data_IF_600506474026
#
_entry.id   IF_600506474026
#
_cell.length_a   1.000
_cell.length_b   1.000
_cell.length_c   1.000
_cell.angle_alpha   90.00
_cell.angle_beta   90.00
_cell.angle_gamma   90.00
#
_symmetry.space_group_name_H-M   'P 1'
#
loop_
_entity.id
_entity.type
_entity.pdbx_description
1 polymer ?
#
# COMPACT_ATOMS: atom_id res chain seq x y z
N UNK A 1 3.57 -5.34 -22.40
CA UNK A 1 3.16 -6.23 -20.69
C UNK A 1 4.14 -5.24 -19.76
N UNK A 2 3.38 -4.92 -18.63
CA UNK A 2 4.47 -4.30 -17.68
C UNK A 2 4.94 -4.90 -16.45
N UNK A 3 3.40 -6.43 -16.32
CA UNK A 3 4.10 -7.61 -15.40
C UNK A 3 4.30 -8.37 -16.17
N UNK A 4 4.84 -9.59 -15.40
CA UNK A 4 4.98 -11.06 -15.44
C UNK A 4 4.02 -11.79 -14.84
N UNK A 5 3.81 -13.11 -15.31
CA UNK A 5 2.79 -13.71 -14.84
C UNK A 5 2.66 -14.39 -13.08
N UNK A 6 3.02 -13.60 -12.44
CA UNK A 6 3.16 -13.36 -11.40
C UNK A 6 2.67 -12.14 -10.62
N UNK A 7 2.26 -11.43 -11.25
CA UNK A 7 2.17 -9.80 -10.96
C UNK A 7 3.11 -9.09 -10.38
N UNK A 8 4.49 -9.45 -10.88
CA UNK A 8 5.62 -8.54 -10.46
C UNK A 8 5.88 -7.72 -11.77
N UNK A 9 6.66 -6.59 -11.53
CA UNK A 9 6.91 -5.21 -12.82
C UNK A 9 8.30 -6.20 -13.28
N UNK A 10 7.85 -6.00 -14.47
CA UNK A 10 9.46 -6.52 -15.47
C UNK A 10 10.39 -5.91 -14.96
N UNK A 11 11.66 -6.45 -14.48
CA UNK A 11 13.23 -5.99 -14.72
C UNK A 11 13.46 -5.13 -15.85
N UNK A 12 13.26 -5.63 -17.02
CA UNK A 12 13.70 -4.96 -17.74
C UNK A 12 12.96 -3.68 -18.36
N UNK A 13 12.52 -3.05 -17.65
CA UNK A 13 11.72 -1.47 -17.96
C UNK A 13 12.39 -0.90 -17.37
N UNK A 14 13.14 -1.06 -16.59
CA UNK A 14 14.65 -0.20 -16.22
C UNK A 14 15.74 -0.40 -16.81
N UNK A 15 17.14 0.37 -16.97
CA UNK A 15 18.41 0.06 -17.00
C UNK A 15 19.01 0.69 -15.61
N UNK A 16 18.27 0.64 -14.45
CA UNK A 16 19.10 0.61 -13.12
C UNK A 16 18.80 -0.60 -12.30
N UNK A 17 19.07 -0.54 -11.37
CA UNK A 17 19.15 -2.12 -10.60
C UNK A 17 18.07 -2.88 -10.18
N UNK A 18 17.70 -3.31 -11.03
CA UNK A 18 16.39 -4.60 -10.53
C UNK A 18 16.83 -6.21 -10.91
N UNK A 19 16.44 -6.98 -9.80
CA UNK A 19 16.66 -8.53 -9.72
C UNK A 19 15.80 -9.35 -10.83
N UNK A 20 16.44 -10.18 -11.93
CA UNK A 20 15.76 -10.88 -13.09
C UNK A 20 14.78 -12.04 -12.16
N UNK A 21 15.36 -12.33 -11.07
CA UNK A 21 14.81 -14.03 -10.34
C UNK A 21 14.88 -13.08 -8.75
N UNK A 22 14.19 -12.58 -8.22
CA UNK A 22 13.63 -11.53 -7.04
C UNK A 22 13.04 -12.89 -6.32
N UNK A 23 13.70 -12.46 -5.04
CA UNK A 23 12.73 -13.50 -3.81
C UNK A 23 11.52 -12.43 -3.35
N UNK A 24 10.99 -13.93 -3.68
CA UNK A 24 9.08 -13.30 -3.21
C UNK A 24 9.08 -13.95 -1.43
N UNK A 25 9.22 -12.81 -0.82
CA UNK A 25 9.07 -12.37 0.15
C UNK A 25 7.82 -12.53 0.82
N UNK A 26 6.23 -12.00 0.35
CA UNK A 26 5.48 -12.65 0.13
C UNK A 26 5.20 -14.00 -0.26
N UNK A 27 6.04 -14.80 0.42
CA UNK A 27 6.01 -16.85 0.37
C UNK A 27 4.25 -17.11 -0.42
N UNK A 28 4.04 -16.64 -1.39
CA UNK A 28 2.69 -17.40 -1.70
C UNK A 28 1.77 -18.29 -1.41
N UNK A 29 2.11 -18.48 0.21
CA UNK A 29 0.62 -18.98 0.49
C UNK A 29 -0.49 -18.66 -0.11
N UNK A 30 -1.34 -19.58 -0.82
CA UNK A 30 -2.11 -19.30 -1.54
C UNK A 30 -3.39 -18.46 -1.42
N UNK A 31 -3.04 -19.33 0.47
CA UNK A 31 -4.06 -19.04 1.33
C UNK A 31 -4.68 -17.37 1.91
N UNK A 32 -3.14 -16.30 1.97
CA UNK A 32 -3.43 -15.02 2.16
C UNK A 32 -3.70 -14.05 1.01
N UNK A 33 -3.95 -14.60 -0.52
CA UNK A 33 -4.43 -13.98 -1.42
C UNK A 33 -6.07 -14.44 -2.09
N UNK A 34 -6.03 -15.63 -1.76
CA UNK A 34 -7.60 -16.10 -1.93
C UNK A 34 -8.49 -16.03 -1.08
N UNK A 35 -7.97 -15.54 0.19
CA UNK A 35 -9.21 -15.01 1.20
C UNK A 35 -9.11 -13.50 1.74
N UNK A 36 -9.02 -12.74 0.48
CA UNK A 36 -8.98 -11.33 0.95
C UNK A 36 -10.51 -11.06 0.92
N UNK A 37 -11.12 -11.10 2.20
CA UNK A 37 -12.57 -10.49 3.10
C UNK A 37 -12.49 -8.78 3.03
N UNK A 38 -12.97 -8.58 1.86
CA UNK A 38 -13.41 -6.89 2.04
C UNK A 38 -14.00 -6.04 3.01
N UNK A 39 -14.79 -6.90 3.86
CA UNK A 39 -15.71 -6.52 4.59
C UNK A 39 -14.76 -6.40 5.74
N UNK A 40 -14.33 -7.66 6.17
CA UNK A 40 -12.85 -7.47 7.48
C UNK A 40 -12.50 -6.11 6.78
N UNK A 41 -11.63 -5.87 5.73
CA UNK A 41 -10.79 -5.13 5.68
C UNK A 41 -11.08 -3.54 5.66
N UNK A 42 -12.47 -3.36 5.53
CA UNK A 42 -12.94 -2.10 5.29
C UNK A 42 -13.85 -1.82 6.72
N UNK A 43 -13.87 -3.36 8.07
CA UNK A 43 -14.20 -2.91 9.40
C UNK A 43 -13.00 -2.56 10.36
N UNK A 44 -11.62 -3.08 9.47
CA UNK A 44 -10.57 -2.94 10.73
C UNK A 44 -10.04 -1.72 10.27
N UNK A 45 -10.45 -0.90 8.95
CA UNK A 45 -9.20 0.02 8.26
C UNK A 45 -10.93 1.07 9.43
N UNK A 46 -12.09 1.58 9.12
CA UNK A 46 -12.84 2.12 9.62
C UNK A 46 -12.92 2.32 11.22
N UNK A 47 -12.95 1.11 12.39
CA UNK A 47 -12.48 1.01 13.42
C UNK A 47 -10.81 1.02 13.87
N UNK A 48 -9.85 1.61 13.31
CA UNK A 48 -8.91 2.18 13.40
C UNK A 48 -8.15 3.17 13.26
N UNK A 49 -8.69 3.45 11.93
CA UNK A 49 -8.39 4.74 11.10
C UNK A 49 -9.26 5.87 11.39
N UNK A 50 -10.12 5.79 11.60
CA UNK A 50 -11.68 6.87 11.41
C UNK A 50 -13.05 6.08 11.19
N UNK A 51 -13.64 6.36 12.49
CA UNK A 51 -14.76 6.04 12.42
C UNK A 51 -15.93 6.97 11.84
N UNK A 52 -15.50 7.61 11.20
CA UNK A 52 -16.40 8.96 10.38
C UNK A 52 -16.24 8.68 9.02
N UNK A 53 -15.36 7.56 8.42
CA UNK A 53 -15.53 7.35 7.01
C UNK A 53 -17.09 7.83 6.10
N UNK A 54 -17.09 8.56 5.73
CA UNK A 54 -18.22 8.92 4.79
C UNK A 54 -18.47 8.25 4.05
N UNK A 55 -17.78 7.09 3.07
CA UNK A 55 -17.61 5.98 1.93
C UNK A 55 -18.64 4.84 2.83
N UNK A 56 -19.26 4.40 2.52
CA UNK A 56 -20.24 3.02 2.65
C UNK A 56 -19.72 1.47 2.78
N UNK A 57 -19.48 0.46 3.11
CA UNK A 57 -19.13 -0.54 3.15
C UNK A 57 -18.91 -0.81 1.13
N UNK A 58 -20.66 -0.94 0.77
CA UNK A 58 -20.79 -1.03 -0.44
C UNK A 58 -19.96 -0.18 -1.58
N UNK A 59 -20.12 1.07 -1.60
CA UNK A 59 -19.14 1.98 -2.00
C UNK A 59 -17.79 1.48 -2.41
N UNK A 60 -17.21 1.43 -1.37
CA UNK A 60 -16.00 0.68 -1.03
C UNK A 60 -15.55 -0.63 -1.77
N UNK A 61 -16.57 -1.62 -1.54
CA UNK A 61 -16.61 -2.79 -2.43
C UNK A 61 -16.69 -2.50 -3.88
N UNK A 62 -17.64 -1.55 -4.44
CA UNK A 62 -17.44 -1.43 -5.93
C UNK A 62 -16.40 -0.82 -6.69
N UNK A 63 -15.97 0.42 -5.82
CA UNK A 63 -14.82 0.89 -6.31
C UNK A 63 -13.71 -0.32 -6.21
N UNK A 64 -12.99 -0.85 -5.76
CA UNK A 64 -12.49 -2.13 -5.78
C UNK A 64 -12.65 -3.56 -6.58
N UNK A 65 -13.89 -3.67 -6.98
CA UNK A 65 -14.01 -4.05 -7.96
C UNK A 65 -14.06 -3.37 -9.59
N UNK A 66 -14.39 -2.25 -9.44
CA UNK A 66 -13.72 -1.21 -11.14
C UNK A 66 -12.69 -1.07 -10.94
N UNK A 67 -11.73 -1.07 -9.56
CA UNK A 67 -9.87 -1.00 -10.01
C UNK A 67 -9.63 -2.34 -10.76
N UNK A 68 -10.39 -3.53 -10.36
CA UNK A 68 -9.86 -4.73 -10.75
C UNK A 68 -10.09 -4.99 -12.20
N UNK A 69 -11.16 -4.76 -12.44
CA UNK A 69 -12.30 -4.70 -13.79
C UNK A 69 -11.14 -3.67 -14.88
N UNK A 70 -11.03 -3.16 -14.78
CA UNK A 70 -10.03 -1.87 -15.43
C UNK A 70 -8.64 -2.37 -15.30
N UNK A 71 -7.97 -2.57 -14.57
CA UNK A 71 -6.83 -3.77 -14.57
C UNK A 71 -6.89 -4.50 -15.79
N UNK A 72 -7.69 -5.48 -15.20
CA UNK A 72 -8.07 -6.68 -16.29
C UNK A 72 -8.11 -6.49 -17.64
N UNK A 73 -8.67 -5.40 -18.03
CA UNK A 73 -9.21 -4.86 -19.16
C UNK A 73 -7.83 -4.67 -19.98
N UNK A 74 -6.74 -4.13 -19.50
CA UNK A 74 -5.51 -3.80 -20.13
C UNK A 74 -4.88 -4.39 -20.16
N UNK A 75 -4.17 -4.67 -21.47
CA UNK A 75 -3.20 -5.84 -21.88
C UNK A 75 -1.85 -5.26 -21.08
N UNK A 76 -1.66 -4.52 -20.80
CA UNK A 76 -0.45 -4.03 -20.11
C UNK A 76 -0.47 -4.20 -18.74
N UNK A 77 -1.76 -4.33 -18.05
CA UNK A 77 -1.82 -4.52 -16.33
C UNK A 77 -2.44 -5.57 -15.61
N UNK A 78 -3.48 -5.88 -16.84
CA UNK A 78 -4.10 -7.07 -16.39
C UNK A 78 -3.35 -8.48 -15.86
N UNK A 79 -1.94 -8.78 -15.93
CA UNK A 79 -1.05 -9.46 -14.52
C UNK A 79 -1.07 -8.46 -13.77
N UNK A 80 -0.80 -7.87 -13.15
CA UNK A 80 -0.74 -7.48 -11.60
C UNK A 80 -1.56 -8.34 -10.75
N UNK A 81 -2.74 -8.12 -11.28
CA UNK A 81 -4.09 -9.66 -10.49
C UNK A 81 -3.44 -10.71 -9.65
N UNK A 82 -2.26 -10.97 -11.11
CA UNK A 82 -2.25 -12.33 -10.53
C UNK A 82 -0.93 -12.11 -8.84
N UNK A 83 -0.68 -10.79 -8.87
CA UNK A 83 0.06 -10.95 -7.65
C UNK A 83 -0.60 -10.37 -6.48
N UNK A 84 0.25 -10.00 -5.17
CA UNK A 84 -0.53 -9.50 -4.25
C UNK A 84 -1.08 -7.88 -3.93
N UNK A 85 -2.14 -7.90 -3.71
CA UNK A 85 -2.74 -6.26 -3.94
C UNK A 85 -3.69 -6.57 -2.63
N UNK A 86 -3.44 -5.13 -1.65
CA UNK A 86 -4.40 -5.07 -0.41
C UNK A 86 -4.95 -3.93 -0.51
N UNK A 87 -6.23 -3.95 -0.62
CA UNK A 87 -7.16 -3.01 -0.97
C UNK A 87 -6.49 -1.93 0.70
N UNK A 88 -7.31 -1.04 0.51
CA UNK A 88 -6.95 0.05 1.66
C UNK A 88 -7.96 1.54 1.31
N UNK A 89 -8.09 1.93 2.12
CA UNK A 89 -9.00 3.45 2.63
C UNK A 89 -7.71 4.31 2.66
N UNK A 90 -7.82 5.76 2.46
CA UNK A 90 -7.15 6.80 3.14
C UNK A 90 -8.61 7.92 3.50
N UNK A 91 -8.52 7.91 4.68
CA UNK A 91 -9.76 9.30 5.18
C UNK A 91 -9.19 10.08 4.61
N UNK A 92 -10.36 11.37 4.67
CA UNK A 92 -10.08 12.71 4.49
C UNK A 92 -9.10 13.46 5.98
N UNK A 93 -8.03 13.44 4.36
CA UNK A 93 -6.71 14.32 5.69
C UNK A 93 -7.01 15.71 6.22
N UNK A 94 -6.78 16.09 7.03
CA UNK A 94 -6.61 17.56 7.77
C UNK A 94 -5.44 18.58 7.08
N UNK A 95 -4.10 17.76 6.55
CA UNK A 95 -3.15 18.58 6.43
C UNK A 95 -2.51 17.95 5.46
N UNK A 96 -1.47 18.50 4.66
CA UNK A 96 -0.89 18.67 3.51
C UNK A 96 0.69 17.68 4.09
N UNK A 97 0.67 18.35 5.31
CA UNK A 97 1.98 17.75 6.03
C UNK A 97 1.90 15.94 6.58
N UNK A 98 2.72 15.43 5.01
CA UNK A 98 2.88 13.80 5.56
C UNK A 98 3.50 13.19 6.70
N UNK A 99 4.34 13.75 7.27
CA UNK A 99 4.68 13.67 8.39
C UNK A 99 3.57 13.64 9.94
N UNK A 100 2.91 14.92 9.91
CA UNK A 100 1.85 15.17 10.64
C UNK A 100 0.83 13.90 10.21
N UNK A 101 0.42 13.91 9.58
CA UNK A 101 -0.42 12.75 9.10
C UNK A 101 -0.14 11.68 9.64
N UNK A 102 1.33 11.20 9.08
CA UNK A 102 1.72 9.52 9.94
C UNK A 102 1.83 9.70 10.95
N UNK A 103 2.17 10.74 11.71
CA UNK A 103 2.38 10.49 13.39
C UNK A 103 0.94 10.44 14.19
N UNK A 104 -0.12 11.49 13.54
CA UNK A 104 -0.53 11.72 14.57
C UNK A 104 -2.30 11.11 14.36
N UNK A 105 -2.10 10.58 12.92
CA UNK A 105 -3.61 9.65 12.25
C UNK A 105 -2.96 7.79 12.24
N UNK A 106 -2.09 7.88 11.48
CA UNK A 106 -1.59 6.48 10.86
C UNK A 106 -0.77 5.32 11.81
N UNK A 107 0.35 6.00 12.03
CA UNK A 107 1.45 5.17 13.55
C UNK A 107 0.06 4.57 14.99
N UNK A 108 -0.56 5.34 15.02
CA UNK A 108 -1.02 5.26 16.05
C UNK A 108 -2.67 3.92 16.05
N UNK A 109 -3.09 4.13 14.55
CA UNK A 109 -4.46 3.43 14.41
C UNK A 109 -3.65 1.63 14.01
N UNK A 110 -2.57 1.76 13.52
CA UNK A 110 -1.57 0.42 12.89
C UNK A 110 -1.06 -0.09 14.44
N UNK A 111 -1.05 0.92 15.31
CA UNK A 111 -0.50 0.12 17.15
C UNK A 111 -1.60 -0.60 17.60
N UNK A 112 -2.12 0.01 17.41
CA UNK A 112 -3.90 -0.16 18.33
C UNK A 112 -4.78 -1.75 17.44
N UNK A 113 -4.70 -1.20 15.82
CA UNK A 113 -5.12 -2.49 15.34
C UNK A 113 -3.61 -3.98 15.62
N UNK A 114 -2.59 -3.91 15.54
CA UNK A 114 -1.74 -4.65 15.76
C UNK A 114 -1.91 -5.14 17.25
N UNK A 115 -1.93 -4.26 18.53
CA UNK A 115 -2.39 -4.85 19.94
C UNK A 115 -3.87 -5.30 20.06
N UNK A 116 -4.49 -4.95 18.96
CA UNK A 116 -5.73 -6.11 18.88
C UNK A 116 -5.68 -7.18 18.70
N UNK A 117 -5.35 -6.94 17.51
CA UNK A 117 -5.64 -8.37 16.81
C UNK A 117 -4.10 -9.63 17.29
N UNK A 118 -2.80 -8.91 17.73
CA UNK A 118 -1.99 -10.10 18.69
C UNK A 118 -1.26 -9.28 19.89
N UNK A 119 -2.48 -9.32 21.08
CA UNK A 119 -2.41 -8.88 22.02
C UNK A 119 -0.61 -9.26 22.57
N UNK A 120 -0.22 -10.40 22.76
CA UNK A 120 0.90 -10.77 23.07
C UNK A 120 2.34 -10.17 22.30
N UNK A 121 2.24 -9.15 21.36
CA UNK A 121 3.19 -8.75 20.35
C UNK A 121 3.00 -7.25 20.51
N UNK A 122 4.29 -6.55 20.63
CA UNK A 122 4.30 -5.49 20.22
C UNK A 122 4.80 -4.93 18.98
N UNK A 123 4.03 -3.65 18.51
CA UNK A 123 4.58 -2.91 17.22
C UNK A 123 5.79 -1.88 17.88
N UNK A 124 7.07 -2.19 17.52
CA UNK A 124 7.67 -1.13 17.69
C UNK A 124 8.05 -0.09 16.76
N UNK A 125 7.48 1.34 17.36
CA UNK A 125 7.74 2.46 16.74
C UNK A 125 9.50 2.76 16.70
N UNK A 126 10.22 2.90 15.96
CA UNK A 126 11.46 3.16 16.08
C UNK A 126 11.54 5.24 15.63
N UNK A 127 10.64 5.55 15.38
CA UNK A 127 10.69 7.01 15.28
C UNK A 127 10.62 7.71 16.51
N UNK A 128 11.48 8.33 17.19
CA UNK A 128 11.65 9.53 18.28
C UNK A 128 11.53 10.87 18.31
N UNK A 129 11.50 10.97 17.43
CA UNK A 129 11.11 12.35 17.01
C UNK A 129 10.04 13.09 16.59
N UNK A 130 10.10 13.74 16.25
CA UNK A 130 8.78 14.59 15.29
C UNK A 130 8.18 14.33 14.46
N UNK A 131 7.67 13.67 13.36
CA UNK A 131 7.68 13.81 11.59
C UNK A 131 7.59 15.20 11.10
N UNK A 132 6.86 16.19 12.20
CA UNK A 132 6.22 17.67 11.09
C UNK A 132 6.87 17.80 10.62
N UNK A 133 6.42 18.46 9.31
CA UNK A 133 7.98 18.81 7.78
C UNK A 133 9.12 18.28 7.84
N UNK A 134 9.47 17.06 8.28
CA UNK A 134 10.23 16.37 8.02
C UNK A 134 10.35 15.31 6.67
N UNK A 135 9.26 14.40 6.15
CA UNK A 135 9.22 13.92 5.17
C UNK A 135 8.86 14.88 4.29
N UNK A 136 9.53 14.71 3.23
CA UNK A 136 9.61 15.38 1.54
C UNK A 136 9.16 13.86 1.00
N UNK A 137 8.70 14.28 -0.23
CA UNK A 137 8.29 13.76 -1.58
C UNK A 137 9.46 13.06 -2.70
N UNK A 138 9.57 12.32 -3.14
CA UNK A 138 10.56 12.39 -4.45
C UNK A 138 9.19 12.78 -5.91
N UNK A 139 9.97 13.64 -6.02
CA UNK A 139 9.72 14.44 -7.70
C UNK A 139 8.64 13.83 -8.55
N UNK A 140 9.05 12.37 -9.17
CA UNK A 140 8.40 11.50 -10.02
C UNK A 140 7.57 10.53 -9.37
N UNK A 141 7.60 10.04 -8.26
CA UNK A 141 6.34 9.42 -7.56
C UNK A 141 5.21 9.24 -7.69
N UNK A 142 4.78 10.51 -7.94
CA UNK A 142 3.14 10.70 -8.38
C UNK A 142 2.58 10.72 -6.96
N UNK A 143 2.95 10.87 -6.08
CA UNK A 143 2.48 10.68 -4.06
C UNK A 143 1.93 12.13 -4.20
N UNK A 144 2.11 12.99 -4.77
CA UNK A 144 2.10 14.39 -4.62
C UNK A 144 -0.22 14.76 -4.94
N UNK A 145 -0.19 13.79 -5.95
CA UNK A 145 -1.42 14.21 -6.26
C UNK A 145 -2.44 12.99 -5.36
N UNK A 146 -2.23 11.88 -4.72
CA UNK A 146 -2.65 11.19 -3.70
C UNK A 146 -2.56 12.46 -2.39
N UNK A 147 -1.56 12.88 -2.08
CA UNK A 147 -1.81 13.57 -0.99
C UNK A 147 -2.73 14.98 -1.41
N UNK A 148 -3.41 15.72 -2.27
CA UNK A 148 -3.71 16.39 -2.69
C UNK A 148 -5.27 16.62 -2.29
N UNK A 149 -5.07 14.82 -3.24
CA UNK A 149 -6.77 14.67 -3.18
C UNK A 149 -6.94 14.00 -1.71
N UNK A 150 -6.25 13.40 -1.18
CA UNK A 150 -6.84 13.53 -0.07
C UNK A 150 -7.46 14.42 0.97
N UNK A 151 -6.84 15.43 0.95
CA UNK A 151 -7.66 16.81 1.55
C UNK A 151 -8.98 16.77 1.37
N UNK A 152 -9.54 16.50 -0.20
CA UNK A 152 -10.84 16.97 -0.32
C UNK A 152 -11.72 15.46 0.13
N UNK A 153 -11.15 14.23 -0.20
CA UNK A 153 -12.19 12.99 -0.28
C UNK A 153 -11.42 12.25 0.27
N UNK A 154 -12.11 10.85 0.58
CA UNK A 154 -11.19 9.91 1.01
C UNK A 154 -10.96 8.97 -0.48
N UNK A 155 -10.17 8.33 -0.20
CA UNK A 155 -9.48 7.49 -1.18
C UNK A 155 -9.07 6.10 -1.26
N UNK A 156 -10.00 5.35 -2.47
CA UNK A 156 -9.95 3.81 -2.24
C UNK A 156 -9.04 3.13 -3.30
N UNK A 157 -8.60 2.15 -2.88
CA UNK A 157 -7.35 1.80 -3.88
C UNK A 157 -6.85 0.77 -3.78
N UNK A 158 -6.07 0.13 -4.34
CA UNK A 158 -4.77 -1.09 -3.98
C UNK A 158 -3.32 -1.05 -3.85
N UNK A 159 -3.16 -1.49 -2.79
CA UNK A 159 -1.80 -1.47 -2.63
C UNK A 159 -1.18 -2.70 -3.21
N UNK A 160 0.09 -2.66 -4.03
CA UNK A 160 0.36 -4.03 -5.22
C UNK A 160 1.75 -4.04 -4.90
N UNK A 161 2.41 -5.34 -4.68
CA UNK A 161 3.79 -5.35 -4.15
C UNK A 161 4.65 -5.90 -5.11
N UNK A 162 4.73 -5.03 -6.27
CA UNK A 162 4.82 -5.54 -7.68
C UNK A 162 6.34 -5.36 -7.88
N UNK A 163 7.17 -4.48 -7.12
CA UNK A 163 8.48 -3.65 -7.10
C UNK A 163 9.52 -4.93 -6.27
N UNK A 164 9.29 -5.71 -6.00
CA UNK A 164 10.01 -6.52 -5.38
C UNK A 164 11.80 -6.81 -5.96
N UNK A 165 12.53 -5.91 -5.18
CA UNK A 165 14.03 -5.74 -5.37
C UNK A 165 14.63 -5.02 -6.26
N UNK A 166 13.52 -4.10 -6.58
CA UNK A 166 13.82 -2.53 -7.72
C UNK A 166 14.85 -1.67 -6.60
N UNK A 167 15.58 -1.05 -7.23
CA UNK A 167 16.38 -0.02 -6.37
C UNK A 167 14.88 1.10 -6.31
N UNK A 168 15.35 1.99 -5.38
CA UNK A 168 14.53 3.48 -5.57
C UNK A 168 14.92 4.06 -6.79
N UNK A 169 15.99 4.52 -7.84
CA UNK A 169 16.01 4.54 -8.97
C UNK A 169 14.94 3.87 -10.02
N UNK A 170 15.47 2.29 -9.92
CA UNK A 170 14.20 1.31 -10.65
C UNK A 170 12.71 2.11 -10.58
N UNK A 171 12.46 1.80 -9.35
CA UNK A 171 11.08 2.21 -8.91
C UNK A 171 10.25 3.67 -9.69
N UNK A 172 11.76 4.76 -9.33
CA UNK A 172 10.77 5.79 -9.96
C UNK A 172 10.82 5.89 -11.67
N UNK A 173 11.67 5.14 -12.42
CA UNK A 173 11.99 4.70 -13.88
C UNK A 173 11.21 4.29 -14.08
N UNK A 174 10.51 3.42 -13.95
CA UNK A 174 9.27 2.40 -14.00
C UNK A 174 7.88 2.78 -13.72
N UNK A 175 7.86 3.76 -12.77
CA UNK A 175 6.30 4.79 -12.67
C UNK A 175 6.28 5.46 -13.32
N UNK A 176 7.60 6.14 -14.37
CA UNK A 176 6.68 6.77 -15.53
C UNK A 176 7.00 6.12 -16.98
N UNK A 177 6.51 5.53 -16.61
CA UNK A 177 6.05 4.25 -17.84
C UNK A 177 4.72 3.45 -17.42
N UNK A 178 4.14 3.65 -16.57
CA UNK A 178 3.03 3.00 -15.79
C UNK A 178 1.98 3.95 -16.35
N UNK A 179 1.00 3.64 -16.25
CA UNK A 179 -0.40 4.16 -16.28
C UNK A 179 -0.71 5.81 -15.09
N UNK A 180 -1.00 6.74 -15.32
CA UNK A 180 -1.14 7.73 -14.66
C UNK A 180 -1.60 7.72 -13.11
N UNK A 181 -3.27 6.58 -13.70
CA UNK A 181 -3.51 5.68 -12.24
C UNK A 181 -2.59 5.49 -11.26
N UNK A 182 -1.48 4.38 -11.45
CA UNK A 182 0.35 4.16 -10.69
C UNK A 182 0.59 5.31 -9.98
N UNK A 183 0.88 4.94 -8.77
CA UNK A 183 2.03 6.05 -7.96
C UNK A 183 2.88 5.14 -6.93
N UNK A 184 3.93 5.37 -6.50
CA UNK A 184 4.57 4.49 -5.71
C UNK A 184 3.88 4.54 -4.47
N UNK A 185 4.11 3.69 -3.80
CA UNK A 185 3.84 3.92 -2.47
C UNK A 185 4.72 4.28 -1.52
N UNK A 186 3.55 5.01 -0.34
CA UNK A 186 3.88 5.64 0.65
C UNK A 186 3.55 5.44 1.95
N UNK A 187 3.07 6.33 3.20
CA UNK A 187 3.18 5.43 4.05
C UNK A 187 1.72 5.48 4.42
N UNK A 188 0.64 5.92 3.84
CA UNK A 188 -0.90 5.85 4.00
C UNK A 188 -1.60 4.65 3.45
N UNK A 189 -1.18 4.42 2.35
CA UNK A 189 -1.93 3.45 1.57
C UNK A 189 -1.33 1.51 2.33
N UNK A 190 0.10 2.11 2.34
CA UNK A 190 0.68 0.50 3.01
C UNK A 190 -0.02 0.11 4.44
N UNK A 191 0.00 1.72 5.33
CA UNK A 191 -0.20 1.51 6.52
C UNK A 191 -1.93 1.05 6.94
N UNK A 192 -2.58 2.01 6.06
CA UNK A 192 -3.81 1.40 5.90
C UNK A 192 -4.23 -0.41 5.25
N UNK A 193 -3.10 -0.74 4.69
CA UNK A 193 -3.20 -1.78 3.88
C UNK A 193 -2.89 -2.95 5.05
N UNK A 194 -2.10 -2.43 6.19
CA UNK A 194 -1.56 -3.38 6.96
C UNK A 194 -2.86 -3.63 8.03
N UNK A 195 -3.45 -2.43 8.36
CA UNK A 195 -4.45 -2.37 9.47
C UNK A 195 -5.77 -3.44 8.44
N UNK A 196 -5.92 -2.95 7.26
CA UNK A 196 -6.77 -4.10 7.04
C UNK A 196 -6.62 -5.36 7.00
N UNK A 197 -5.57 -5.85 6.80
CA UNK A 197 -5.06 -7.45 6.84
C UNK A 197 -3.89 -6.94 7.33
N UNK A 198 -4.34 -7.30 8.96
CA UNK A 198 -2.92 -7.38 9.85
C UNK A 198 -1.71 -8.93 9.79
N UNK A 199 -2.28 -9.30 8.74
CA UNK A 199 -1.54 -10.91 8.71
C UNK A 199 -0.49 -10.66 7.59
N UNK A 200 -0.81 -8.94 7.28
CA UNK A 200 0.71 -8.94 5.70
C UNK A 200 1.96 -9.29 6.42
N UNK A 201 2.18 -8.66 7.97
CA UNK A 201 3.56 -8.21 8.01
C UNK A 201 3.85 -9.86 9.35
N UNK A 202 2.72 -10.53 9.41
CA UNK A 202 2.95 -11.34 10.81
C UNK A 202 3.68 -12.65 10.12
N UNK A 203 4.35 -13.12 10.75
CA UNK A 203 5.31 -14.31 10.89
C UNK A 203 6.01 -14.79 11.88
N UNK A 204 5.36 -16.17 12.26
CA UNK A 204 5.95 -16.49 13.42
C UNK A 204 7.35 -17.42 13.40
N UNK A 205 7.31 -18.00 12.05
CA UNK A 205 8.71 -19.05 11.98
C UNK A 205 9.68 -18.49 10.89
N UNK A 206 9.40 -16.88 10.52
CA UNK A 206 10.20 -16.05 9.34
C UNK A 206 10.53 -14.51 9.73
N UNK A 207 11.32 -14.16 9.20
CA UNK A 207 11.19 -12.73 9.16
C UNK A 207 10.35 -12.33 8.42
N UNK A 208 9.66 -11.07 8.95
CA UNK A 208 8.66 -9.95 7.98
C UNK A 208 9.31 -9.65 7.37
N UNK A 209 8.25 -9.91 6.13
CA UNK A 209 8.63 -8.99 4.51
C UNK A 209 8.76 -7.58 4.92
N UNK A 210 9.85 -6.91 4.24
CA UNK A 210 10.39 -5.30 4.35
C UNK A 210 9.61 -4.71 3.82
N UNK A 211 8.33 -3.21 3.78
CA UNK A 211 8.04 -2.35 3.20
C UNK A 211 8.34 -1.32 2.67
N UNK A 212 8.92 -0.45 1.96
CA UNK A 212 9.46 0.62 1.56
C UNK A 212 8.59 1.54 1.29
N UNK A 213 8.68 2.95 2.12
CA UNK A 213 7.87 3.93 1.57
C UNK A 213 8.55 4.58 0.64
N UNK A 214 8.56 4.08 -1.02
CA UNK A 214 8.91 4.13 -1.89
C UNK A 214 8.95 5.45 -2.55
N UNK A 215 8.10 6.39 -2.30
CA UNK A 215 7.17 8.13 -2.47
C UNK A 215 8.11 8.77 -1.59
N UNK A 216 8.76 8.53 -0.52
CA UNK A 216 9.30 9.55 0.33
C UNK A 216 10.51 9.43 0.25
N UNK A 217 11.06 10.56 1.23
CA UNK A 217 12.49 10.85 1.35
C UNK A 217 12.49 11.16 3.15
#
# INVERSE_FOLDING_TARGET
MLFDSKGRCLADLTNFQAHKKPRYYFNLDEKINKNIDLKEIFENISNNISSDLSISFDQFENKIKKIKENLSLNDQTKNILNGFGFPFIIPKLPSKDVGTNLQKIFLPALERSYKQKFPNYELQNHVKFNLENKISLWENSRYKTLIDRSLEEEIVGIFFTCLNEFSFPAAIDVIKKMPDNFMLSGGYEIISAIIGKQNILFREDKYSPLLWFSSMK
#
